data_IF_927440529171
#
_entry.id   IF_927440529171
#
_cell.length_a   1.000
_cell.length_b   1.000
_cell.length_c   1.000
_cell.angle_alpha   90.00
_cell.angle_beta   90.00
_cell.angle_gamma   90.00
#
_symmetry.space_group_name_H-M   'P 1'
#
loop_
_entity.id
_entity.type
_entity.pdbx_description
1 polymer ?
2 non-polymer ?
3 non-polymer ?
4 non-polymer ?
5 non-polymer ?
6 non-polymer ?
7 water ?
#
# COMPACT_ATOMS: atom_id res chain seq x y z
N UNK A 1 -18.79 20.52 20.15
CA UNK A 1 -20.02 20.26 19.35
C UNK A 1 -21.05 19.49 20.17
N UNK A 2 -22.31 19.59 19.75
CA UNK A 2 -23.39 18.82 20.37
C UNK A 2 -23.09 17.33 20.24
N UNK A 3 -22.47 16.95 19.12
CA UNK A 3 -22.17 15.55 18.85
C UNK A 3 -21.17 14.96 19.85
N UNK A 4 -20.25 15.79 20.34
CA UNK A 4 -19.17 15.34 21.20
C UNK A 4 -19.36 15.76 22.66
N UNK A 5 -20.56 16.21 23.00
CA UNK A 5 -20.87 16.62 24.36
C UNK A 5 -21.73 15.56 25.03
N UNK A 6 -21.42 15.24 26.27
CA UNK A 6 -22.15 14.18 26.97
C UNK A 6 -23.39 14.73 27.66
N UNK A 7 -24.55 14.17 27.30
CA UNK A 7 -25.80 14.50 27.97
C UNK A 7 -26.03 13.54 29.13
N UNK A 8 -25.74 12.27 28.89
CA UNK A 8 -25.86 11.25 29.94
C UNK A 8 -24.87 10.11 29.71
N UNK A 9 -24.33 9.59 30.81
CA UNK A 9 -23.50 8.41 30.78
C UNK A 9 -24.01 7.46 31.84
N UNK A 10 -24.11 6.18 31.53
CA UNK A 10 -24.57 5.22 32.52
C UNK A 10 -24.08 3.82 32.22
N UNK A 11 -24.00 3.00 33.26
CA UNK A 11 -23.60 1.61 33.13
C UNK A 11 -24.83 0.76 32.92
N UNK A 12 -24.76 -0.16 31.97
CA UNK A 12 -25.89 -1.00 31.60
C UNK A 12 -25.48 -2.45 31.45
N UNK A 13 -26.48 -3.32 31.34
CA UNK A 13 -26.24 -4.73 31.04
C UNK A 13 -25.31 -5.37 32.08
N UNK A 14 -25.76 -5.42 33.33
CA UNK A 14 -24.94 -5.94 34.42
C UNK A 14 -23.69 -5.10 34.59
N UNK A 15 -23.80 -3.82 34.27
CA UNK A 15 -22.69 -2.88 34.30
C UNK A 15 -21.53 -3.29 33.38
N UNK A 16 -21.81 -4.17 32.42
CA UNK A 16 -20.80 -4.64 31.47
C UNK A 16 -20.66 -3.71 30.26
N UNK A 17 -21.54 -2.71 30.18
CA UNK A 17 -21.53 -1.73 29.11
C UNK A 17 -21.65 -0.32 29.67
N UNK A 18 -21.02 0.65 29.02
CA UNK A 18 -21.33 2.04 29.25
C UNK A 18 -22.08 2.60 28.05
N UNK A 19 -23.15 3.33 28.31
CA UNK A 19 -23.88 4.01 27.24
C UNK A 19 -23.70 5.52 27.40
N UNK A 20 -23.33 6.17 26.31
CA UNK A 20 -23.31 7.62 26.23
C UNK A 20 -24.46 8.13 25.38
N UNK A 21 -25.27 8.99 25.97
CA UNK A 21 -26.22 9.79 25.22
C UNK A 21 -25.56 11.14 24.93
N UNK A 22 -25.33 11.43 23.65
CA UNK A 22 -24.70 12.68 23.24
C UNK A 22 -25.78 13.74 23.14
N UNK A 23 -25.37 15.00 23.09
CA UNK A 23 -26.34 16.09 23.03
C UNK A 23 -27.04 16.18 21.67
N UNK A 24 -26.51 15.49 20.66
CA UNK A 24 -27.22 15.40 19.38
C UNK A 24 -28.22 14.25 19.39
N UNK A 25 -28.43 13.67 20.57
CA UNK A 25 -29.43 12.63 20.82
C UNK A 25 -29.04 11.25 20.26
N UNK A 26 -27.84 11.13 19.71
CA UNK A 26 -27.32 9.82 19.33
C UNK A 26 -26.75 9.10 20.56
N UNK A 27 -26.75 7.78 20.52
CA UNK A 27 -26.26 6.96 21.63
C UNK A 27 -25.09 6.11 21.17
N UNK A 28 -24.12 5.90 22.06
CA UNK A 28 -22.94 5.08 21.81
C UNK A 28 -22.76 4.09 22.95
N UNK A 29 -22.28 2.90 22.62
CA UNK A 29 -22.08 1.84 23.59
C UNK A 29 -20.60 1.47 23.64
N UNK A 30 -20.08 1.28 24.86
CA UNK A 30 -18.68 0.94 25.06
C UNK A 30 -18.57 -0.21 26.05
N UNK A 31 -18.07 -1.37 25.59
CA UNK A 31 -17.89 -2.49 26.51
C UNK A 31 -16.97 -2.16 27.69
N UNK A 32 -17.39 -2.53 28.89
CA UNK A 32 -16.63 -2.29 30.10
C UNK A 32 -15.20 -2.80 29.99
N UNK A 33 -15.03 -3.98 29.39
CA UNK A 33 -13.71 -4.59 29.30
C UNK A 33 -12.80 -3.76 28.40
N UNK A 34 -13.36 -3.17 27.36
CA UNK A 34 -12.59 -2.31 26.46
C UNK A 34 -12.20 -1.03 27.20
N UNK A 35 -13.12 -0.45 27.98
CA UNK A 35 -12.78 0.74 28.75
C UNK A 35 -11.61 0.45 29.69
N UNK A 36 -11.68 -0.65 30.42
CA UNK A 36 -10.64 -0.95 31.39
C UNK A 36 -9.31 -1.19 30.68
N UNK A 37 -9.36 -1.95 29.59
CA UNK A 37 -8.20 -2.23 28.74
C UNK A 37 -7.51 -0.95 28.27
N UNK A 38 -8.28 0.10 28.11
CA UNK A 38 -7.78 1.34 27.51
C UNK A 38 -7.80 2.53 28.45
N UNK A 39 -7.75 2.22 29.75
CA UNK A 39 -7.55 3.25 30.76
C UNK A 39 -6.32 4.08 30.41
N UNK A 40 -6.44 5.42 30.32
CA UNK A 40 -5.25 6.23 29.99
C UNK A 40 -4.43 6.72 31.19
N UNK A 41 -4.63 6.19 32.40
CA UNK A 41 -3.87 6.66 33.55
C UNK A 41 -2.43 6.19 33.44
N UNK A 42 -1.54 6.77 34.24
CA UNK A 42 -0.11 6.53 34.06
C UNK A 42 0.31 5.11 34.45
N UNK A 43 -0.51 4.40 35.23
CA UNK A 43 -0.23 2.99 35.50
C UNK A 43 -0.43 2.12 34.27
N UNK A 44 -1.44 2.48 33.46
CA UNK A 44 -1.94 1.62 32.39
C UNK A 44 -1.43 2.00 31.02
N UNK A 45 -0.92 3.22 30.91
CA UNK A 45 -0.64 3.82 29.61
C UNK A 45 0.58 4.72 29.67
N UNK A 46 1.52 4.50 28.76
CA UNK A 46 2.78 5.24 28.76
C UNK A 46 2.69 6.41 27.77
N UNK A 47 2.49 7.61 28.32
CA UNK A 47 2.22 8.79 27.52
C UNK A 47 3.28 9.09 26.48
N UNK A 48 4.55 8.97 26.86
CA UNK A 48 5.66 9.31 25.97
C UNK A 48 5.72 8.39 24.75
N UNK A 49 5.29 7.14 24.92
CA UNK A 49 5.26 6.17 23.82
C UNK A 49 3.88 6.08 23.15
N UNK A 50 2.88 6.72 23.77
CA UNK A 50 1.49 6.52 23.38
C UNK A 50 1.20 5.02 23.24
N UNK A 51 1.50 4.26 24.29
CA UNK A 51 1.37 2.82 24.23
C UNK A 51 0.83 2.24 25.53
N UNK A 52 0.20 1.08 25.43
CA UNK A 52 -0.44 0.44 26.58
C UNK A 52 0.61 -0.27 27.44
N UNK A 53 0.62 0.05 28.73
CA UNK A 53 1.44 -0.66 29.70
C UNK A 53 0.67 -1.84 30.31
N UNK A 54 -0.63 -1.67 30.44
CA UNK A 54 -1.50 -2.69 31.02
C UNK A 54 -1.30 -4.03 30.35
N UNK A 55 -1.18 -5.09 31.15
CA UNK A 55 -1.04 -6.44 30.61
C UNK A 55 -2.39 -7.11 30.44
N UNK A 56 -2.51 -7.99 29.43
CA UNK A 56 -3.68 -8.83 29.31
C UNK A 56 -3.95 -9.57 30.62
N UNK A 57 -2.88 -9.99 31.27
CA UNK A 57 -2.97 -10.68 32.56
C UNK A 57 -3.71 -9.89 33.63
N UNK A 58 -3.69 -8.56 33.55
CA UNK A 58 -4.35 -7.71 34.55
C UNK A 58 -5.84 -7.51 34.28
N UNK A 59 -6.28 -7.93 33.11
CA UNK A 59 -7.65 -7.64 32.66
C UNK A 59 -8.62 -8.76 33.02
N UNK A 60 -9.64 -8.42 33.82
CA UNK A 60 -10.75 -9.32 34.07
C UNK A 60 -11.73 -9.17 32.90
N UNK A 61 -11.88 -10.19 32.08
CA UNK A 61 -12.68 -10.05 30.87
C UNK A 61 -14.17 -9.98 31.20
N UNK A 62 -14.52 -10.34 32.45
CA UNK A 62 -15.90 -10.25 32.92
C UNK A 62 -16.13 -9.02 33.77
N UNK A 63 -15.21 -8.07 33.70
CA UNK A 63 -15.28 -6.87 34.51
C UNK A 63 -16.55 -6.06 34.21
N UNK A 64 -17.09 -5.43 35.26
CA UNK A 64 -18.16 -4.46 35.10
C UNK A 64 -17.77 -3.17 35.79
N UNK A 65 -18.45 -2.09 35.41
CA UNK A 65 -18.21 -0.78 36.01
C UNK A 65 -18.75 -0.75 37.43
N UNK A 66 -17.92 -0.36 38.40
CA UNK A 66 -18.38 -0.31 39.79
C UNK A 66 -19.12 1.00 40.04
N UNK A 67 -18.56 2.09 39.54
CA UNK A 67 -19.18 3.39 39.70
C UNK A 67 -18.86 4.29 38.51
N UNK A 68 -19.75 5.23 38.24
CA UNK A 68 -19.61 6.15 37.12
C UNK A 68 -20.24 7.51 37.45
N UNK A 69 -19.49 8.57 37.26
CA UNK A 69 -20.04 9.93 37.20
C UNK A 69 -19.51 10.58 35.93
N UNK A 70 -20.15 11.67 35.51
CA UNK A 70 -19.76 12.32 34.26
C UNK A 70 -20.05 13.80 34.30
N UNK A 71 -19.40 14.54 33.41
CA UNK A 71 -19.83 15.89 33.10
C UNK A 71 -19.87 15.98 31.57
N UNK A 72 -19.99 17.17 31.03
CA UNK A 72 -20.21 17.32 29.59
C UNK A 72 -19.04 16.81 28.73
N UNK A 73 -17.85 16.71 29.32
CA UNK A 73 -16.64 16.44 28.55
C UNK A 73 -15.86 15.22 29.01
N UNK A 74 -16.27 14.61 30.12
CA UNK A 74 -15.51 13.51 30.72
C UNK A 74 -16.40 12.51 31.43
N UNK A 75 -15.93 11.26 31.45
CA UNK A 75 -16.52 10.21 32.28
C UNK A 75 -15.49 9.79 33.30
N UNK A 76 -15.94 9.53 34.52
CA UNK A 76 -15.07 9.15 35.63
C UNK A 76 -15.59 7.84 36.18
N UNK A 77 -14.74 6.82 36.15
CA UNK A 77 -15.15 5.46 36.46
C UNK A 77 -14.31 4.84 37.56
N UNK A 78 -14.98 4.16 38.48
CA UNK A 78 -14.32 3.29 39.43
C UNK A 78 -14.55 1.84 39.05
N UNK A 79 -13.51 1.03 39.21
CA UNK A 79 -13.61 -0.40 38.94
C UNK A 79 -13.71 -1.21 40.23
N UNK A 80 -14.16 -2.47 40.11
CA UNK A 80 -14.34 -3.34 41.28
C UNK A 80 -13.10 -3.47 42.17
N UNK A 81 -11.91 -3.45 41.60
CA UNK A 81 -10.68 -3.60 42.39
C UNK A 81 -10.11 -2.25 42.84
N UNK A 82 -10.95 -1.22 42.75
CA UNK A 82 -10.65 0.16 43.16
C UNK A 82 -9.80 0.94 42.16
N UNK A 83 -9.47 0.35 41.01
CA UNK A 83 -8.80 1.13 39.98
C UNK A 83 -9.73 2.24 39.52
N UNK A 84 -9.17 3.34 39.05
CA UNK A 84 -9.95 4.52 38.70
C UNK A 84 -9.52 5.03 37.32
N UNK A 85 -10.50 5.35 36.48
CA UNK A 85 -10.24 5.77 35.09
C UNK A 85 -11.01 7.03 34.69
N UNK A 86 -10.39 7.85 33.84
CA UNK A 86 -11.05 9.00 33.24
C UNK A 86 -10.94 8.91 31.72
N UNK A 87 -12.05 9.14 31.03
CA UNK A 87 -12.10 9.11 29.57
C UNK A 87 -12.69 10.41 29.04
N UNK A 88 -12.08 10.97 28.00
CA UNK A 88 -12.55 12.22 27.40
C UNK A 88 -13.64 11.98 26.36
N UNK A 89 -14.60 12.89 26.32
CA UNK A 89 -15.75 12.75 25.43
C UNK A 89 -15.36 12.64 23.95
N UNK A 90 -14.44 13.48 23.48
CA UNK A 90 -14.09 13.46 22.07
C UNK A 90 -13.35 12.15 21.73
N UNK A 91 -12.53 11.69 22.68
CA UNK A 91 -11.80 10.44 22.52
C UNK A 91 -12.75 9.26 22.39
N UNK A 92 -13.77 9.23 23.24
CA UNK A 92 -14.82 8.22 23.16
C UNK A 92 -15.61 8.29 21.84
N UNK A 93 -16.01 9.50 21.47
CA UNK A 93 -16.84 9.71 20.28
C UNK A 93 -16.16 9.14 19.04
N UNK A 94 -14.87 9.42 18.91
CA UNK A 94 -14.10 8.97 17.76
C UNK A 94 -14.10 7.43 17.66
N UNK A 95 -14.08 6.78 18.82
CA UNK A 95 -13.94 5.34 18.91
C UNK A 95 -15.25 4.58 19.07
N UNK A 96 -16.36 5.30 18.90
CA UNK A 96 -17.69 4.71 18.86
C UNK A 96 -17.72 3.47 17.97
N UNK A 97 -18.33 2.39 18.48
CA UNK A 97 -18.31 1.09 17.81
C UNK A 97 -19.36 0.94 16.70
N UNK A 98 -20.17 1.96 16.48
CA UNK A 98 -21.12 1.92 15.37
C UNK A 98 -20.37 1.74 14.05
N UNK A 99 -21.01 1.07 13.10
CA UNK A 99 -20.36 0.80 11.83
C UNK A 99 -19.95 2.10 11.15
N UNK A 100 -20.85 3.08 11.17
CA UNK A 100 -20.56 4.37 10.51
C UNK A 100 -19.33 5.04 11.11
N UNK A 101 -19.24 5.04 12.44
CA UNK A 101 -18.11 5.66 13.12
C UNK A 101 -16.80 4.91 12.84
N UNK A 102 -16.83 3.58 12.99
CA UNK A 102 -15.65 2.78 12.74
C UNK A 102 -15.17 2.90 11.29
N UNK A 103 -16.11 2.92 10.36
CA UNK A 103 -15.77 3.01 8.95
C UNK A 103 -15.11 4.36 8.64
N UNK A 104 -15.63 5.42 9.23
CA UNK A 104 -15.11 6.76 8.99
C UNK A 104 -13.67 6.86 9.48
N UNK A 105 -13.43 6.30 10.66
CA UNK A 105 -12.11 6.29 11.23
C UNK A 105 -11.16 5.45 10.37
N UNK A 106 -11.63 4.31 9.86
CA UNK A 106 -10.79 3.48 9.01
C UNK A 106 -10.40 4.21 7.72
N UNK A 107 -11.33 4.98 7.15
CA UNK A 107 -11.02 5.77 5.95
C UNK A 107 -9.93 6.80 6.23
N UNK A 108 -9.99 7.40 7.42
CA UNK A 108 -9.03 8.41 7.81
C UNK A 108 -7.65 7.80 8.05
N UNK A 109 -7.62 6.57 8.57
CA UNK A 109 -6.36 5.88 8.86
C UNK A 109 -5.66 5.37 7.60
N UNK A 110 -6.43 4.87 6.64
CA UNK A 110 -5.88 4.07 5.55
C UNK A 110 -6.14 4.59 4.13
N UNK A 111 -6.84 5.72 3.98
CA UNK A 111 -6.97 6.35 2.66
C UNK A 111 -7.41 5.35 1.58
N UNK A 112 -8.59 4.75 1.74
CA UNK A 112 -9.03 3.70 0.82
C UNK A 112 -9.52 4.19 -0.54
N UNK A 113 -9.76 5.48 -0.72
CA UNK A 113 -10.33 5.99 -1.97
C UNK A 113 -9.46 5.57 -3.16
N UNK A 114 -10.10 5.03 -4.18
CA UNK A 114 -9.41 4.43 -5.31
C UNK A 114 -10.09 4.82 -6.61
N UNK A 115 -9.33 5.33 -7.56
CA UNK A 115 -9.84 5.67 -8.87
C UNK A 115 -9.26 4.72 -9.91
N UNK A 116 -10.11 3.83 -10.41
CA UNK A 116 -9.71 2.89 -11.44
C UNK A 116 -9.57 3.62 -12.77
N UNK A 117 -8.64 3.17 -13.60
CA UNK A 117 -8.45 3.80 -14.90
C UNK A 117 -8.02 2.81 -15.98
N UNK A 118 -8.19 3.23 -17.23
CA UNK A 118 -7.73 2.51 -18.40
C UNK A 118 -6.94 3.44 -19.30
N UNK A 119 -7.07 3.26 -20.62
CA UNK A 119 -6.28 4.05 -21.56
C UNK A 119 -6.57 5.55 -21.49
N UNK A 120 -7.68 5.93 -20.87
CA UNK A 120 -8.06 7.34 -20.75
C UNK A 120 -7.28 8.08 -19.66
N UNK A 121 -6.39 7.37 -18.97
CA UNK A 121 -5.64 7.94 -17.85
C UNK A 121 -5.04 9.29 -18.21
N UNK A 122 -5.23 10.23 -17.31
CA UNK A 122 -4.54 11.51 -17.32
C UNK A 122 -3.42 11.41 -16.31
N UNK A 123 -2.18 11.28 -16.76
CA UNK A 123 -1.07 10.98 -15.86
C UNK A 123 -0.85 12.11 -14.85
N UNK A 124 -1.10 11.83 -13.55
CA UNK A 124 -0.90 12.93 -12.59
C UNK A 124 0.55 13.34 -12.59
N UNK A 125 0.79 14.64 -12.66
CA UNK A 125 2.13 15.16 -12.85
C UNK A 125 2.38 16.34 -11.91
N UNK A 126 3.51 16.29 -11.21
CA UNK A 126 3.94 17.36 -10.32
C UNK A 126 5.41 17.67 -10.58
N UNK A 127 5.86 18.81 -10.07
CA UNK A 127 7.26 19.17 -10.17
C UNK A 127 8.08 18.51 -9.06
N UNK A 128 9.24 17.98 -9.45
CA UNK A 128 10.13 17.26 -8.54
C UNK A 128 10.56 18.11 -7.35
N UNK A 129 11.11 19.29 -7.62
CA UNK A 129 11.63 20.13 -6.54
C UNK A 129 10.50 20.64 -5.64
N UNK A 130 9.34 20.94 -6.23
CA UNK A 130 8.19 21.37 -5.43
C UNK A 130 7.84 20.31 -4.38
N UNK A 131 7.84 19.05 -4.80
CA UNK A 131 7.49 17.94 -3.92
C UNK A 131 8.50 17.83 -2.78
N UNK A 132 9.78 18.04 -3.08
CA UNK A 132 10.81 17.97 -2.04
C UNK A 132 10.70 19.14 -1.08
N UNK A 133 10.26 20.29 -1.60
CA UNK A 133 10.31 21.54 -0.85
C UNK A 133 9.04 21.82 -0.05
N UNK A 134 7.89 21.49 -0.61
CA UNK A 134 6.61 21.91 -0.04
C UNK A 134 5.74 20.75 0.41
N UNK A 135 5.30 20.81 1.66
CA UNK A 135 4.46 19.75 2.21
C UNK A 135 3.15 19.62 1.46
N UNK A 136 2.60 20.74 1.00
CA UNK A 136 1.36 20.70 0.22
C UNK A 136 1.52 19.89 -1.06
N UNK A 137 2.68 20.01 -1.69
CA UNK A 137 2.95 19.25 -2.92
C UNK A 137 3.30 17.80 -2.61
N UNK A 138 4.02 17.57 -1.52
CA UNK A 138 4.35 16.20 -1.14
C UNK A 138 3.09 15.46 -0.71
N UNK A 139 2.15 16.18 -0.11
CA UNK A 139 0.87 15.60 0.24
C UNK A 139 0.06 15.23 -1.00
N UNK A 140 0.00 16.13 -1.96
CA UNK A 140 -0.70 15.85 -3.21
C UNK A 140 -0.09 14.63 -3.87
N UNK A 141 1.24 14.56 -3.84
CA UNK A 141 2.00 13.46 -4.42
C UNK A 141 1.60 12.11 -3.83
N UNK A 142 1.77 11.96 -2.53
CA UNK A 142 1.53 10.66 -1.92
C UNK A 142 0.04 10.30 -1.89
N UNK A 143 -0.83 11.29 -1.72
CA UNK A 143 -2.27 11.00 -1.70
C UNK A 143 -2.71 10.53 -3.10
N UNK A 144 -2.17 11.15 -4.13
CA UNK A 144 -2.52 10.79 -5.49
C UNK A 144 -1.95 9.44 -5.83
N UNK A 145 -0.73 9.19 -5.36
CA UNK A 145 -0.06 7.90 -5.55
C UNK A 145 -0.92 6.77 -4.99
N UNK A 146 -1.49 7.00 -3.81
CA UNK A 146 -2.36 6.01 -3.18
C UNK A 146 -3.68 5.83 -3.94
N UNK A 147 -4.27 6.95 -4.37
CA UNK A 147 -5.59 6.93 -4.99
C UNK A 147 -5.57 6.42 -6.42
N UNK A 148 -4.63 6.94 -7.21
CA UNK A 148 -4.60 6.67 -8.64
C UNK A 148 -3.61 5.55 -8.95
N UNK A 149 -2.57 5.43 -8.11
CA UNK A 149 -1.57 4.39 -8.24
C UNK A 149 -0.32 4.82 -8.98
N UNK A 150 -0.30 6.04 -9.49
CA UNK A 150 0.90 6.56 -10.12
C UNK A 150 0.92 8.06 -10.16
N UNK A 151 2.13 8.61 -10.02
CA UNK A 151 2.38 10.04 -10.17
C UNK A 151 3.69 10.20 -10.91
N UNK A 152 3.70 11.09 -11.91
CA UNK A 152 4.92 11.45 -12.59
C UNK A 152 5.49 12.72 -11.98
N UNK A 153 6.78 12.70 -11.69
CA UNK A 153 7.46 13.90 -11.24
C UNK A 153 8.36 14.38 -12.36
N UNK A 154 8.21 15.64 -12.74
CA UNK A 154 9.04 16.24 -13.79
C UNK A 154 10.01 17.25 -13.21
N UNK A 155 11.09 17.52 -13.94
CA UNK A 155 12.03 18.54 -13.56
C UNK A 155 13.11 18.06 -12.60
N UNK A 156 13.37 16.76 -12.58
CA UNK A 156 14.53 16.26 -11.84
C UNK A 156 15.75 16.42 -12.75
N UNK A 157 16.92 16.14 -12.21
CA UNK A 157 18.16 16.23 -12.98
C UNK A 157 18.26 15.02 -13.89
N UNK A 158 19.32 14.97 -14.70
CA UNK A 158 19.62 13.80 -15.51
C UNK A 158 20.84 13.10 -14.94
N UNK A 159 20.92 13.07 -13.61
CA UNK A 159 22.03 12.44 -12.89
C UNK A 159 21.48 11.54 -11.78
N UNK A 160 22.19 10.45 -11.47
CA UNK A 160 21.78 9.59 -10.35
C UNK A 160 21.62 10.36 -9.04
N UNK A 161 20.90 9.79 -8.09
CA UNK A 161 20.72 10.39 -6.79
C UNK A 161 19.37 11.05 -6.58
N UNK A 162 18.52 11.07 -7.59
CA UNK A 162 17.22 11.72 -7.46
C UNK A 162 16.22 10.85 -6.69
N UNK A 163 16.17 9.55 -6.97
CA UNK A 163 15.21 8.71 -6.27
C UNK A 163 15.58 8.63 -4.80
N UNK A 164 16.87 8.80 -4.47
CA UNK A 164 17.31 8.78 -3.08
C UNK A 164 16.76 9.97 -2.31
N UNK A 165 16.65 11.11 -2.97
CA UNK A 165 16.08 12.30 -2.35
C UNK A 165 14.61 12.06 -2.02
N UNK A 166 13.89 11.44 -2.95
CA UNK A 166 12.48 11.12 -2.72
C UNK A 166 12.36 10.11 -1.59
N UNK A 167 13.30 9.17 -1.53
CA UNK A 167 13.34 8.18 -0.47
C UNK A 167 13.43 8.82 0.90
N UNK A 168 14.25 9.86 1.00
CA UNK A 168 14.40 10.60 2.25
C UNK A 168 13.14 11.40 2.56
N UNK A 169 12.51 11.95 1.53
CA UNK A 169 11.27 12.71 1.69
C UNK A 169 10.19 11.81 2.29
N UNK A 170 10.19 10.54 1.88
CA UNK A 170 9.27 9.56 2.43
C UNK A 170 9.70 9.13 3.83
N UNK A 171 10.97 8.76 3.96
CA UNK A 171 11.52 8.30 5.22
C UNK A 171 12.78 7.52 4.93
N UNK A 172 12.61 6.37 4.28
CA UNK A 172 13.74 5.59 3.81
C UNK A 172 13.29 4.58 2.76
N UNK A 173 14.24 4.14 1.94
CA UNK A 173 13.97 3.20 0.88
C UNK A 173 14.04 1.78 1.40
N UNK A 174 13.56 0.88 0.56
CA UNK A 174 13.40 -0.54 0.88
C UNK A 174 14.55 -1.29 0.23
N UNK A 175 15.50 -1.77 1.04
CA UNK A 175 16.68 -2.44 0.51
C UNK A 175 16.37 -3.85 0.03
N UNK A 176 16.88 -4.19 -1.16
CA UNK A 176 16.73 -5.54 -1.71
C UNK A 176 18.08 -6.02 -2.21
N UNK A 177 18.12 -7.25 -2.72
CA UNK A 177 19.36 -7.82 -3.25
C UNK A 177 19.96 -7.07 -4.44
N UNK A 178 19.17 -6.17 -5.04
CA UNK A 178 19.66 -5.39 -6.18
C UNK A 178 20.18 -4.00 -5.76
N UNK A 179 20.14 -3.72 -4.45
CA UNK A 179 20.76 -2.54 -3.89
C UNK A 179 19.76 -1.56 -3.31
N UNK A 180 20.27 -0.49 -2.68
CA UNK A 180 19.42 0.59 -2.21
C UNK A 180 18.74 1.27 -3.39
N UNK A 181 19.52 1.44 -4.45
CA UNK A 181 19.01 1.89 -5.73
C UNK A 181 19.66 1.01 -6.79
N UNK A 182 19.17 1.07 -8.02
CA UNK A 182 19.68 0.19 -9.05
C UNK A 182 19.55 0.83 -10.42
N UNK A 183 20.43 0.43 -11.33
CA UNK A 183 20.58 1.05 -12.63
C UNK A 183 19.99 0.16 -13.70
N UNK A 184 18.92 0.64 -14.33
CA UNK A 184 18.27 -0.09 -15.39
C UNK A 184 18.94 0.30 -16.68
N UNK A 185 19.83 -0.56 -17.15
CA UNK A 185 20.52 -0.35 -18.41
C UNK A 185 20.96 -1.71 -18.95
N UNK A 186 21.37 -1.76 -20.22
CA UNK A 186 21.87 -2.99 -20.81
C UNK A 186 23.22 -3.35 -20.18
N UNK A 187 23.34 -4.59 -19.71
CA UNK A 187 24.54 -5.05 -19.02
C UNK A 187 25.04 -6.39 -19.55
N UNK A 188 26.36 -6.48 -19.77
CA UNK A 188 26.98 -7.74 -20.11
C UNK A 188 26.70 -8.75 -19.00
N UNK A 189 26.41 -9.99 -19.38
CA UNK A 189 26.10 -11.05 -18.43
C UNK A 189 25.02 -10.60 -17.43
N UNK A 190 23.96 -10.01 -17.95
CA UNK A 190 22.86 -9.49 -17.13
C UNK A 190 22.29 -10.52 -16.17
N UNK A 191 22.09 -10.11 -14.92
CA UNK A 191 21.54 -11.01 -13.90
C UNK A 191 20.03 -10.90 -13.82
N UNK A 192 19.44 -10.13 -14.74
CA UNK A 192 18.01 -9.87 -14.74
C UNK A 192 17.60 -9.37 -16.11
N UNK A 193 16.44 -9.82 -16.61
CA UNK A 193 16.02 -9.41 -17.96
C UNK A 193 15.81 -7.89 -18.05
N UNK A 194 15.59 -7.24 -16.90
CA UNK A 194 15.45 -5.79 -16.86
C UNK A 194 16.73 -5.11 -17.35
N UNK A 195 17.86 -5.76 -17.13
CA UNK A 195 19.15 -5.17 -17.46
C UNK A 195 19.57 -5.62 -18.87
N UNK A 196 18.61 -5.67 -19.79
CA UNK A 196 18.84 -5.96 -21.19
C UNK A 196 18.02 -4.97 -22.02
N UNK A 197 18.08 -5.08 -23.34
CA UNK A 197 17.30 -4.20 -24.21
C UNK A 197 16.00 -4.87 -24.64
N UNK A 198 15.68 -6.01 -24.03
CA UNK A 198 14.53 -6.78 -24.45
C UNK A 198 13.22 -6.13 -24.06
N UNK A 199 12.15 -6.57 -24.72
CA UNK A 199 10.81 -6.15 -24.36
C UNK A 199 10.44 -6.76 -23.02
N UNK A 200 9.90 -5.93 -22.13
CA UNK A 200 9.29 -6.41 -20.90
C UNK A 200 7.78 -6.29 -21.01
N UNK A 201 7.10 -7.42 -20.97
CA UNK A 201 5.65 -7.44 -20.93
C UNK A 201 5.20 -6.95 -19.55
N UNK A 202 3.90 -6.78 -19.36
CA UNK A 202 3.38 -6.29 -18.09
C UNK A 202 3.80 -7.20 -16.95
N UNK A 203 4.27 -6.56 -15.89
CA UNK A 203 4.71 -7.28 -14.71
C UNK A 203 4.68 -6.36 -13.50
N UNK A 204 4.65 -6.98 -12.32
CA UNK A 204 4.97 -6.29 -11.08
C UNK A 204 6.42 -6.63 -10.77
N UNK A 205 7.11 -5.74 -10.05
CA UNK A 205 8.49 -6.04 -9.63
C UNK A 205 8.56 -6.93 -8.41
N UNK A 206 9.50 -7.87 -8.47
CA UNK A 206 9.95 -8.67 -7.33
C UNK A 206 8.89 -9.57 -6.68
N UNK A 207 8.10 -10.29 -7.49
CA UNK A 207 7.25 -11.31 -6.87
C UNK A 207 8.07 -12.46 -6.29
N UNK A 208 9.36 -12.51 -6.59
CA UNK A 208 10.24 -13.54 -5.98
C UNK A 208 10.38 -13.33 -4.48
N UNK A 209 9.94 -12.17 -3.99
CA UNK A 209 9.92 -11.89 -2.55
C UNK A 209 8.54 -12.13 -1.96
N UNK A 210 8.49 -12.63 -0.73
CA UNK A 210 7.23 -12.83 -0.01
C UNK A 210 6.49 -11.51 0.16
N UNK A 211 7.26 -10.44 0.38
CA UNK A 211 6.72 -9.10 0.56
C UNK A 211 7.23 -8.22 -0.57
N UNK A 212 6.55 -8.25 -1.73
CA UNK A 212 7.11 -7.45 -2.83
C UNK A 212 7.07 -5.97 -2.49
N UNK A 213 8.00 -5.18 -3.05
CA UNK A 213 7.98 -3.72 -2.87
C UNK A 213 6.61 -3.12 -3.10
N UNK A 214 6.16 -2.24 -2.21
CA UNK A 214 4.86 -1.60 -2.36
C UNK A 214 4.87 -0.49 -3.40
N UNK A 215 5.91 0.34 -3.35
CA UNK A 215 6.02 1.49 -4.24
C UNK A 215 7.35 1.45 -4.98
N UNK A 216 7.30 1.79 -6.26
CA UNK A 216 8.49 1.78 -7.10
C UNK A 216 8.76 3.18 -7.59
N UNK A 217 10.03 3.54 -7.59
CA UNK A 217 10.49 4.83 -8.10
C UNK A 217 11.42 4.57 -9.29
N UNK A 218 11.16 5.23 -10.40
CA UNK A 218 11.95 5.08 -11.62
C UNK A 218 12.26 6.45 -12.21
N UNK A 219 13.55 6.78 -12.26
CA UNK A 219 14.03 8.07 -12.71
C UNK A 219 14.74 7.89 -14.05
N UNK A 220 14.27 8.58 -15.09
CA UNK A 220 14.91 8.47 -16.40
C UNK A 220 16.13 9.38 -16.46
N UNK A 221 17.30 8.77 -16.66
CA UNK A 221 18.55 9.50 -16.76
C UNK A 221 18.91 9.70 -18.23
N UNK A 222 18.87 8.60 -19.00
CA UNK A 222 19.03 8.63 -20.45
C UNK A 222 17.91 7.85 -21.11
N UNK A 223 17.45 8.32 -22.26
CA UNK A 223 16.40 7.63 -23.01
C UNK A 223 16.85 7.47 -24.46
N UNK A 224 16.41 6.38 -25.09
CA UNK A 224 16.79 6.08 -26.46
C UNK A 224 15.62 6.37 -27.39
N UNK A 225 15.92 6.68 -28.64
CA UNK A 225 14.88 6.92 -29.64
C UNK A 225 14.45 5.63 -30.34
N UNK A 226 15.14 4.53 -30.07
CA UNK A 226 14.91 3.30 -30.84
C UNK A 226 13.83 2.41 -30.26
N UNK A 227 13.28 2.84 -29.13
CA UNK A 227 12.22 2.11 -28.46
C UNK A 227 12.21 2.55 -27.00
N UNK A 228 11.83 1.64 -26.11
CA UNK A 228 11.93 1.89 -24.68
C UNK A 228 10.76 2.65 -24.08
N UNK A 229 9.66 2.76 -24.82
CA UNK A 229 8.42 3.35 -24.31
C UNK A 229 7.95 2.57 -23.10
N UNK A 230 7.25 3.25 -22.20
CA UNK A 230 6.67 2.62 -21.02
C UNK A 230 5.19 2.31 -21.26
N UNK A 231 4.72 1.25 -20.62
CA UNK A 231 3.30 0.91 -20.65
C UNK A 231 2.90 0.56 -19.23
N UNK A 232 1.71 0.98 -18.84
CA UNK A 232 1.17 0.64 -17.53
C UNK A 232 -0.28 0.21 -17.69
N UNK A 233 -0.77 -0.51 -16.69
CA UNK A 233 -2.16 -0.90 -16.64
C UNK A 233 -2.56 -0.92 -15.17
N UNK A 234 -3.83 -0.64 -14.92
CA UNK A 234 -4.41 -0.71 -13.58
C UNK A 234 -4.80 -2.15 -13.28
N UNK A 235 -3.93 -2.87 -12.59
CA UNK A 235 -4.18 -4.26 -12.26
C UNK A 235 -5.50 -4.51 -11.54
N UNK A 236 -5.93 -3.57 -10.68
CA UNK A 236 -7.19 -3.77 -9.97
C UNK A 236 -8.37 -3.67 -10.93
N UNK A 237 -8.28 -2.73 -11.87
CA UNK A 237 -9.28 -2.60 -12.93
C UNK A 237 -9.32 -3.85 -13.82
N UNK A 238 -8.14 -4.32 -14.22
CA UNK A 238 -8.06 -5.50 -15.05
C UNK A 238 -8.69 -6.72 -14.35
N UNK A 239 -8.41 -6.88 -13.06
CA UNK A 239 -8.94 -8.00 -12.29
C UNK A 239 -10.47 -7.96 -12.24
N UNK A 240 -11.03 -6.77 -12.11
CA UNK A 240 -12.48 -6.59 -12.10
C UNK A 240 -13.07 -7.02 -13.43
N UNK A 241 -12.40 -6.66 -14.52
CA UNK A 241 -12.86 -7.03 -15.85
C UNK A 241 -12.76 -8.53 -16.05
N UNK A 242 -11.70 -9.13 -15.51
CA UNK A 242 -11.49 -10.56 -15.67
C UNK A 242 -12.57 -11.33 -14.94
N UNK A 243 -12.88 -10.92 -13.71
CA UNK A 243 -13.89 -11.61 -12.93
C UNK A 243 -15.22 -11.57 -13.65
N UNK A 244 -15.49 -10.47 -14.34
CA UNK A 244 -16.74 -10.29 -15.06
C UNK A 244 -16.77 -11.11 -16.34
N UNK A 245 -15.71 -10.99 -17.14
CA UNK A 245 -15.65 -11.67 -18.44
C UNK A 245 -15.38 -13.16 -18.34
N UNK A 246 -14.56 -13.55 -17.38
CA UNK A 246 -14.11 -14.94 -17.26
C UNK A 246 -13.92 -15.36 -15.81
N UNK A 247 -15.03 -15.58 -15.10
CA UNK A 247 -14.96 -15.91 -13.67
C UNK A 247 -14.10 -17.15 -13.40
N UNK A 248 -14.06 -18.10 -14.34
CA UNK A 248 -13.26 -19.31 -14.16
C UNK A 248 -11.77 -18.97 -14.18
N UNK A 249 -11.37 -18.10 -15.10
CA UNK A 249 -9.99 -17.66 -15.16
C UNK A 249 -9.61 -16.90 -13.88
N UNK A 250 -10.50 -16.03 -13.43
CA UNK A 250 -10.28 -15.26 -12.19
C UNK A 250 -10.12 -16.19 -10.99
N UNK A 251 -10.96 -17.21 -10.93
CA UNK A 251 -10.93 -18.18 -9.83
C UNK A 251 -9.57 -18.91 -9.79
N UNK A 252 -9.09 -19.33 -10.95
CA UNK A 252 -7.82 -20.03 -11.05
C UNK A 252 -6.68 -19.12 -10.61
N UNK A 253 -6.65 -17.90 -11.12
CA UNK A 253 -5.51 -17.04 -10.86
C UNK A 253 -5.53 -16.50 -9.43
N UNK A 254 -6.72 -16.44 -8.83
CA UNK A 254 -6.81 -15.99 -7.45
C UNK A 254 -6.74 -17.14 -6.43
N UNK A 255 -6.48 -18.35 -6.89
CA UNK A 255 -6.42 -19.49 -5.97
C UNK A 255 -5.19 -20.38 -6.15
N UNK A 256 -4.46 -20.18 -7.25
CA UNK A 256 -3.34 -21.06 -7.57
C UNK A 256 -2.03 -20.45 -7.12
N UNK A 257 -1.26 -21.19 -6.32
CA UNK A 257 0.04 -20.68 -5.88
C UNK A 257 1.10 -20.96 -6.94
N UNK A 258 1.72 -19.87 -7.38
CA UNK A 258 2.76 -19.90 -8.38
C UNK A 258 4.10 -19.68 -7.71
N UNK A 259 5.10 -20.46 -8.11
CA UNK A 259 6.44 -20.34 -7.57
C UNK A 259 7.23 -19.31 -8.38
N UNK A 260 7.94 -18.44 -7.67
CA UNK A 260 8.82 -17.46 -8.30
C UNK A 260 10.23 -17.68 -7.79
N UNK A 261 11.22 -17.37 -8.62
CA UNK A 261 12.62 -17.65 -8.30
C UNK A 261 13.54 -16.53 -8.79
N UNK A 262 14.64 -16.33 -8.07
CA UNK A 262 15.67 -15.37 -8.51
C UNK A 262 17.01 -15.76 -7.91
N UNK A 263 17.94 -16.15 -8.76
CA UNK A 263 19.23 -16.63 -8.31
C UNK A 263 20.31 -15.85 -9.04
N UNK A 264 21.32 -15.42 -8.31
CA UNK A 264 22.39 -14.64 -8.88
C UNK A 264 23.17 -13.85 -7.85
N UNK A 265 23.85 -12.80 -8.32
CA UNK A 265 24.69 -11.98 -7.47
C UNK A 265 24.50 -10.52 -7.86
N UNK A 266 24.21 -9.67 -6.88
CA UNK A 266 24.23 -8.24 -7.11
C UNK A 266 24.70 -7.56 -5.82
N UNK A 267 23.80 -7.11 -4.97
CA UNK A 267 24.22 -6.49 -3.69
C UNK A 267 25.04 -7.50 -2.91
N UNK A 268 24.56 -8.73 -2.89
CA UNK A 268 25.33 -9.87 -2.44
C UNK A 268 24.82 -11.06 -3.23
N UNK A 269 25.32 -12.25 -2.93
CA UNK A 269 24.82 -13.44 -3.61
C UNK A 269 23.45 -13.84 -3.05
N UNK A 270 22.55 -14.29 -3.92
CA UNK A 270 21.20 -14.64 -3.48
C UNK A 270 20.63 -15.84 -4.22
N UNK A 271 19.70 -16.50 -3.54
CA UNK A 271 18.97 -17.63 -4.09
C UNK A 271 17.58 -17.57 -3.48
N UNK A 272 16.69 -16.91 -4.18
CA UNK A 272 15.41 -16.50 -3.63
C UNK A 272 14.28 -17.32 -4.24
N UNK A 273 13.34 -17.71 -3.40
CA UNK A 273 12.16 -18.49 -3.81
C UNK A 273 10.94 -18.02 -3.07
N UNK A 274 9.81 -17.96 -3.77
CA UNK A 274 8.54 -17.59 -3.15
C UNK A 274 7.39 -18.31 -3.80
N UNK A 275 6.22 -18.18 -3.18
CA UNK A 275 4.97 -18.63 -3.74
C UNK A 275 3.96 -17.50 -3.60
N UNK A 276 3.28 -17.16 -4.68
CA UNK A 276 2.19 -16.17 -4.65
C UNK A 276 1.05 -16.65 -5.53
N UNK A 277 -0.16 -16.32 -5.10
CA UNK A 277 -1.28 -16.30 -6.02
C UNK A 277 -1.14 -15.03 -6.87
N UNK A 278 -1.29 -15.17 -8.19
CA UNK A 278 -1.12 -14.03 -9.09
C UNK A 278 -2.11 -12.92 -8.75
N UNK A 279 -3.35 -13.29 -8.50
CA UNK A 279 -4.36 -12.35 -7.99
C UNK A 279 -4.59 -12.65 -6.52
N UNK A 280 -4.13 -11.74 -5.68
CA UNK A 280 -4.17 -11.97 -4.25
C UNK A 280 -5.36 -11.23 -3.62
N UNK A 281 -6.29 -12.01 -3.07
CA UNK A 281 -7.52 -11.48 -2.48
C UNK A 281 -7.41 -11.39 -0.97
N UNK A 282 -8.10 -10.43 -0.36
CA UNK A 282 -8.19 -10.39 1.10
C UNK A 282 -9.33 -11.30 1.55
N UNK A 283 -9.56 -11.37 2.87
CA UNK A 283 -10.56 -12.28 3.41
C UNK A 283 -11.98 -11.92 2.94
N UNK A 284 -12.16 -10.71 2.45
CA UNK A 284 -13.45 -10.28 1.92
C UNK A 284 -13.58 -10.55 0.42
N UNK A 285 -12.51 -11.03 -0.21
CA UNK A 285 -12.53 -11.32 -1.63
C UNK A 285 -12.16 -10.14 -2.52
N UNK A 286 -11.68 -9.05 -1.93
CA UNK A 286 -11.23 -7.89 -2.71
C UNK A 286 -9.75 -8.05 -3.08
N UNK A 287 -9.38 -7.64 -4.29
CA UNK A 287 -7.99 -7.74 -4.73
C UNK A 287 -7.13 -6.74 -3.97
N UNK A 288 -6.04 -7.21 -3.38
CA UNK A 288 -5.15 -6.32 -2.63
C UNK A 288 -3.76 -6.29 -3.21
N UNK A 289 -3.40 -7.33 -3.97
CA UNK A 289 -2.12 -7.32 -4.65
C UNK A 289 -2.13 -8.23 -5.86
N UNK A 290 -1.43 -7.79 -6.90
CA UNK A 290 -1.08 -8.63 -8.03
C UNK A 290 0.38 -9.00 -7.90
N UNK A 291 0.67 -10.28 -8.11
CA UNK A 291 2.04 -10.80 -8.02
C UNK A 291 2.40 -11.50 -9.32
N UNK A 292 3.03 -10.81 -10.26
CA UNK A 292 3.28 -11.43 -11.55
C UNK A 292 4.43 -10.81 -12.30
N UNK A 293 5.46 -11.60 -12.50
CA UNK A 293 6.54 -11.27 -13.42
C UNK A 293 6.89 -12.52 -14.20
N UNK A 294 6.66 -12.51 -15.51
CA UNK A 294 6.82 -13.72 -16.30
C UNK A 294 8.27 -14.15 -16.41
N UNK A 295 9.19 -13.24 -16.12
CA UNK A 295 10.60 -13.54 -16.19
C UNK A 295 11.06 -14.40 -15.03
N UNK A 296 10.48 -14.17 -13.85
CA UNK A 296 10.93 -14.83 -12.63
C UNK A 296 9.98 -15.94 -12.16
N UNK A 297 8.83 -16.05 -12.80
CA UNK A 297 7.99 -17.23 -12.61
C UNK A 297 8.86 -18.47 -12.88
N UNK A 298 8.90 -19.39 -11.92
CA UNK A 298 9.84 -20.52 -11.94
C UNK A 298 9.46 -21.54 -13.01
N UNK A 299 10.40 -22.41 -13.35
CA UNK A 299 10.13 -23.59 -14.17
C UNK A 299 9.41 -24.61 -13.30
N UNK A 300 9.76 -24.59 -12.02
CA UNK A 300 9.07 -25.38 -11.02
C UNK A 300 7.66 -24.86 -10.92
N UNK A 301 6.69 -25.75 -11.04
CA UNK A 301 5.28 -25.37 -10.96
C UNK A 301 4.58 -26.42 -10.11
N UNK A 302 4.20 -26.02 -8.90
CA UNK A 302 3.76 -26.95 -7.86
C UNK A 302 2.24 -27.10 -7.87
N UNK A 303 1.74 -27.71 -8.95
CA UNK A 303 0.33 -28.05 -9.08
C UNK A 303 0.20 -29.44 -9.69
N UNK A 304 -0.95 -30.12 -9.48
CA UNK A 304 -1.16 -31.38 -10.18
C UNK A 304 -1.23 -31.17 -11.69
N UNK A 305 -0.93 -32.22 -12.44
CA UNK A 305 -0.71 -32.08 -13.87
C UNK A 305 -1.97 -31.55 -14.57
N UNK A 306 -3.15 -31.96 -14.09
CA UNK A 306 -4.39 -31.62 -14.76
C UNK A 306 -4.75 -30.14 -14.60
N UNK A 307 -4.09 -29.45 -13.68
CA UNK A 307 -4.35 -28.03 -13.45
C UNK A 307 -3.44 -27.11 -14.26
N UNK A 308 -2.42 -27.68 -14.89
CA UNK A 308 -1.38 -26.88 -15.52
C UNK A 308 -1.92 -26.12 -16.73
N UNK A 309 -2.53 -26.82 -17.69
CA UNK A 309 -2.95 -26.13 -18.90
C UNK A 309 -4.07 -25.14 -18.62
N UNK A 310 -5.03 -25.50 -17.74
CA UNK A 310 -6.02 -24.47 -17.41
C UNK A 310 -5.43 -23.22 -16.78
N UNK A 311 -4.36 -23.36 -16.01
CA UNK A 311 -3.70 -22.20 -15.43
C UNK A 311 -3.15 -21.30 -16.54
N UNK A 312 -2.42 -21.90 -17.48
CA UNK A 312 -1.85 -21.14 -18.59
C UNK A 312 -2.95 -20.48 -19.43
N UNK A 313 -4.06 -21.17 -19.61
CA UNK A 313 -5.19 -20.60 -20.34
C UNK A 313 -5.72 -19.37 -19.60
N UNK A 314 -5.80 -19.47 -18.28
CA UNK A 314 -6.29 -18.36 -17.46
C UNK A 314 -5.31 -17.19 -17.51
N UNK A 315 -4.02 -17.52 -17.40
CA UNK A 315 -2.99 -16.49 -17.44
C UNK A 315 -3.02 -15.76 -18.78
N UNK A 316 -3.19 -16.50 -19.86
CA UNK A 316 -3.24 -15.88 -21.18
C UNK A 316 -4.38 -14.87 -21.28
N UNK A 317 -5.54 -15.23 -20.74
CA UNK A 317 -6.70 -14.33 -20.76
C UNK A 317 -6.39 -13.03 -20.00
N UNK A 318 -5.75 -13.18 -18.85
CA UNK A 318 -5.38 -12.05 -18.00
C UNK A 318 -4.43 -11.12 -18.74
N UNK A 319 -3.42 -11.70 -19.39
CA UNK A 319 -2.45 -10.91 -20.15
C UNK A 319 -3.10 -10.26 -21.37
N UNK A 320 -3.97 -11.00 -22.04
CA UNK A 320 -4.69 -10.44 -23.17
C UNK A 320 -5.53 -9.23 -22.76
N UNK A 321 -6.16 -9.30 -21.59
CA UNK A 321 -6.93 -8.16 -21.07
C UNK A 321 -6.03 -6.97 -20.75
N UNK A 322 -4.88 -7.22 -20.15
CA UNK A 322 -3.92 -6.16 -19.88
C UNK A 322 -3.49 -5.43 -21.15
N UNK A 323 -3.33 -6.20 -22.23
CA UNK A 323 -2.86 -5.65 -23.50
C UNK A 323 -3.94 -4.96 -24.31
N UNK A 324 -5.20 -5.11 -23.89
CA UNK A 324 -6.32 -4.47 -24.58
C UNK A 324 -6.11 -2.96 -24.70
N UNK A 325 -6.51 -2.38 -25.84
CA UNK A 325 -6.29 -0.95 -26.07
C UNK A 325 -7.05 -0.10 -25.06
N UNK A 326 -8.14 -0.64 -24.51
CA UNK A 326 -8.92 0.08 -23.50
C UNK A 326 -8.24 0.10 -22.12
N UNK A 327 -7.35 -0.85 -21.88
CA UNK A 327 -6.73 -1.02 -20.57
C UNK A 327 -5.40 -0.28 -20.41
N UNK A 328 -4.54 -0.35 -21.42
CA UNK A 328 -3.18 0.11 -21.20
C UNK A 328 -2.98 1.57 -21.61
N UNK A 329 -2.07 2.20 -20.88
CA UNK A 329 -1.69 3.58 -21.07
C UNK A 329 -0.22 3.60 -21.40
N UNK A 330 0.12 4.23 -22.52
CA UNK A 330 1.48 4.23 -23.03
C UNK A 330 2.07 5.64 -23.01
N UNK A 331 3.36 5.72 -22.68
CA UNK A 331 4.05 7.00 -22.63
C UNK A 331 5.54 6.75 -22.72
N UNK A 332 6.31 7.80 -22.97
CA UNK A 332 7.76 7.67 -23.03
C UNK A 332 8.42 8.61 -22.03
N UNK A 333 9.23 8.05 -21.15
CA UNK A 333 9.97 8.84 -20.18
C UNK A 333 11.06 9.66 -20.86
N UNK A 334 11.23 10.89 -20.40
CA UNK A 334 12.31 11.75 -20.83
C UNK A 334 13.30 11.97 -19.70
N UNK A 335 14.55 12.31 -20.03
CA UNK A 335 15.52 12.61 -18.99
C UNK A 335 14.98 13.68 -18.04
N UNK A 336 15.04 13.41 -16.74
CA UNK A 336 14.49 14.30 -15.74
C UNK A 336 13.13 13.88 -15.23
N UNK A 337 12.47 12.95 -15.92
CA UNK A 337 11.19 12.41 -15.45
C UNK A 337 11.41 11.34 -14.40
N UNK A 338 10.55 11.34 -13.40
CA UNK A 338 10.51 10.26 -12.41
C UNK A 338 9.07 9.78 -12.33
N UNK A 339 8.86 8.48 -12.44
CA UNK A 339 7.53 7.95 -12.15
C UNK A 339 7.59 7.20 -10.83
N UNK A 340 6.53 7.37 -10.04
CA UNK A 340 6.38 6.72 -8.76
C UNK A 340 5.05 6.03 -8.80
N UNK A 341 5.02 4.72 -8.54
CA UNK A 341 3.77 4.01 -8.66
C UNK A 341 3.60 2.86 -7.68
N UNK A 342 2.34 2.45 -7.56
CA UNK A 342 1.91 1.35 -6.72
C UNK A 342 2.26 0.02 -7.37
N UNK A 343 3.31 -0.63 -6.86
CA UNK A 343 3.79 -1.88 -7.43
C UNK A 343 2.95 -3.10 -7.02
N UNK A 344 1.98 -2.89 -6.12
CA UNK A 344 1.03 -3.95 -5.77
C UNK A 344 -0.21 -3.94 -6.67
N UNK A 345 -0.45 -2.83 -7.33
CA UNK A 345 -1.66 -2.61 -8.11
C UNK A 345 -1.37 -2.49 -9.62
N UNK A 346 -0.44 -1.62 -9.97
CA UNK A 346 -0.08 -1.44 -11.39
C UNK A 346 0.83 -2.57 -11.87
N UNK A 347 0.69 -2.93 -13.15
CA UNK A 347 1.72 -3.69 -13.85
C UNK A 347 2.32 -2.77 -14.88
N UNK A 348 3.61 -2.92 -15.13
CA UNK A 348 4.31 -2.03 -16.04
C UNK A 348 5.16 -2.83 -17.02
N UNK A 349 5.46 -2.21 -18.15
CA UNK A 349 6.20 -2.87 -19.21
C UNK A 349 7.05 -1.86 -19.95
N UNK A 350 7.94 -2.36 -20.78
CA UNK A 350 8.69 -1.48 -21.66
C UNK A 350 8.95 -2.14 -22.99
N UNK A 351 8.95 -1.32 -24.03
CA UNK A 351 9.18 -1.81 -25.38
C UNK A 351 10.65 -2.04 -25.59
N UNK A 352 10.99 -3.06 -26.39
CA UNK A 352 12.37 -3.33 -26.69
C UNK A 352 13.00 -2.13 -27.39
N UNK A 353 14.31 -2.02 -27.27
CA UNK A 353 15.08 -1.00 -27.98
C UNK A 353 16.35 -1.66 -28.46
N UNK A 354 17.15 -0.92 -29.23
CA UNK A 354 18.33 -1.50 -29.86
C UNK A 354 19.56 -1.39 -28.99
N UNK A 355 20.31 -2.49 -28.92
CA UNK A 355 21.60 -2.49 -28.23
C UNK A 355 22.64 -1.75 -29.07
N UNK A 356 23.66 -1.23 -28.40
CA UNK A 356 24.73 -0.50 -29.05
C UNK A 356 25.98 -0.51 -28.19
N UNK A 357 27.04 0.11 -28.66
CA UNK A 357 28.33 0.06 -27.99
C UNK A 357 28.31 0.75 -26.63
N UNK A 358 27.82 1.98 -26.58
CA UNK A 358 27.68 2.69 -25.31
C UNK A 358 26.21 2.73 -24.88
N UNK A 359 25.97 3.17 -23.64
CA UNK A 359 24.65 3.11 -23.06
C UNK A 359 23.73 4.19 -23.60
N UNK A 360 22.62 3.78 -24.18
CA UNK A 360 21.69 4.70 -24.83
C UNK A 360 20.47 4.97 -23.97
N UNK A 361 20.31 4.19 -22.90
CA UNK A 361 19.14 4.26 -22.06
C UNK A 361 19.56 3.87 -20.65
N UNK A 362 19.11 4.65 -19.67
CA UNK A 362 19.52 4.50 -18.27
C UNK A 362 18.43 5.04 -17.36
N UNK A 363 17.83 4.17 -16.56
CA UNK A 363 16.95 4.58 -15.47
C UNK A 363 17.61 4.22 -14.15
N UNK A 364 17.37 5.04 -13.11
CA UNK A 364 17.71 4.62 -11.75
C UNK A 364 16.43 4.39 -10.98
N UNK A 365 16.37 3.24 -10.32
CA UNK A 365 15.17 2.86 -9.61
C UNK A 365 15.43 2.58 -8.14
N UNK A 366 14.34 2.59 -7.39
CA UNK A 366 14.37 2.23 -5.98
C UNK A 366 12.97 1.78 -5.56
N UNK A 367 12.87 1.22 -4.36
CA UNK A 367 11.61 0.74 -3.82
C UNK A 367 11.33 1.40 -2.47
N UNK A 368 10.06 1.41 -2.09
CA UNK A 368 9.67 1.82 -0.74
C UNK A 368 8.52 0.95 -0.24
N UNK A 369 8.47 0.77 1.07
CA UNK A 369 7.40 0.00 1.70
C UNK A 369 6.16 0.88 1.84
N UNK A 370 4.99 0.32 1.59
CA UNK A 370 3.75 1.08 1.73
C UNK A 370 3.54 1.62 3.14
N UNK A 371 4.03 0.91 4.13
CA UNK A 371 3.85 1.39 5.50
C UNK A 371 4.68 2.65 5.73
N UNK A 372 5.82 2.73 5.08
CA UNK A 372 6.68 3.90 5.17
C UNK A 372 5.99 5.06 4.46
N UNK A 373 5.45 4.77 3.28
CA UNK A 373 4.76 5.80 2.51
C UNK A 373 3.49 6.29 3.21
N UNK A 374 2.70 5.35 3.74
CA UNK A 374 1.46 5.72 4.44
C UNK A 374 1.76 6.53 5.70
N UNK A 375 2.82 6.18 6.41
CA UNK A 375 3.24 6.96 7.58
C UNK A 375 3.49 8.41 7.19
N UNK A 376 4.25 8.61 6.11
CA UNK A 376 4.58 9.98 5.69
C UNK A 376 3.30 10.70 5.24
N UNK A 377 2.44 9.97 4.56
CA UNK A 377 1.17 10.53 4.10
C UNK A 377 0.31 11.01 5.30
N UNK A 378 0.26 10.21 6.36
CA UNK A 378 -0.51 10.57 7.55
C UNK A 378 0.02 11.84 8.19
N UNK A 379 1.35 11.94 8.28
CA UNK A 379 2.00 13.08 8.88
C UNK A 379 1.80 14.32 8.03
N UNK A 380 1.95 14.16 6.71
CA UNK A 380 1.77 15.29 5.81
C UNK A 380 0.36 15.85 5.89
N UNK A 381 -0.64 14.97 5.93
CA UNK A 381 -2.03 15.41 6.03
C UNK A 381 -2.24 16.28 7.27
N UNK A 382 -1.60 15.88 8.36
CA UNK A 382 -1.70 16.61 9.62
C UNK A 382 -1.04 17.98 9.50
N UNK A 383 0.10 18.04 8.81
CA UNK A 383 0.81 19.31 8.64
C UNK A 383 0.03 20.28 7.76
N UNK A 384 -0.53 19.78 6.66
CA UNK A 384 -1.28 20.62 5.73
C UNK A 384 -2.64 21.02 6.29
N UNK A 385 -3.20 20.20 7.18
CA UNK A 385 -4.45 20.51 7.86
C UNK A 385 -4.21 21.05 9.27
#
# INVERSE_FOLDING_TARGET
>A
SMACTIQKAEALDGAHLMQILWYDEEESLYPAVWLRDNCPCSDCYLDSAKARKLLVEALDVNIGIKGLIFDRKKVYITWPDEHYSEFQADWLKKRCFSKQARAKLQRELFFPECQYWGSELQLPTLDFEDVLRYDEHAYKWLSTLKKVGIVRLTGASDKPGEVSKLGKRMGFLYLTFYGHTWQVQDKIDANNVAYTTGKLSFHTDYPALHHPPGVQLLHCIKQTVTGGDSEIVDGFNVCQKLKKNNPQAFQILSSTFVDFTDIGVDYCDFSVQSKHKIIELDDKGQVVRINFNNATRDTIFDVPVERVQPFYAALKEFVDLMNSKESKFTFKMNPGDVITFDNWRLLHGRRSYEAGTEISRHLEGAYADWDVVMSRLRILRQRVENGN
#
